data_IF_539949087200
#
_entry.id   IF_539949087200
#
_cell.length_a   1.000
_cell.length_b   1.000
_cell.length_c   1.000
_cell.angle_alpha   90.00
_cell.angle_beta   90.00
_cell.angle_gamma   90.00
#
_symmetry.space_group_name_H-M   'P 1'
#
loop_
_entity.id
_entity.type
_entity.pdbx_description
1 polymer ?
#
# COMPACT_ATOMS: atom_id res chain seq x y z
N UNK A 1 -4.20 -18.69 12.72
CA UNK A 1 -4.00 -17.10 12.26
C UNK A 1 -3.30 -16.37 13.23
N UNK A 2 -2.76 -16.66 14.44
CA UNK A 2 -2.27 -16.31 15.74
C UNK A 2 -0.48 -16.12 15.28
N UNK A 3 -0.44 -15.27 14.14
CA UNK A 3 1.40 -14.89 13.95
C UNK A 3 1.21 -13.34 14.04
N UNK A 4 -0.01 -13.07 14.14
CA UNK A 4 -0.01 -11.62 13.96
C UNK A 4 -0.48 -10.72 15.08
N UNK A 5 -0.42 -9.70 15.55
CA UNK A 5 -0.67 -8.73 16.68
C UNK A 5 -1.94 -7.99 16.08
N UNK A 6 -3.46 -7.93 16.09
CA UNK A 6 -4.32 -7.19 15.99
C UNK A 6 -4.88 -5.99 17.10
N UNK A 7 -4.78 -4.80 16.39
CA UNK A 7 -5.35 -3.72 17.27
C UNK A 7 -6.64 -3.95 17.60
N UNK A 8 -7.37 -3.43 18.96
CA UNK A 8 -8.83 -3.24 19.56
C UNK A 8 -9.41 -2.85 17.73
N UNK A 9 -10.85 -3.28 17.01
CA UNK A 9 -11.33 -2.82 16.24
C UNK A 9 -10.86 -2.83 15.04
N UNK A 10 -10.10 -3.59 14.45
CA UNK A 10 -9.32 -4.22 13.18
C UNK A 10 -10.55 -5.35 12.85
N UNK A 11 -11.35 -5.21 11.75
CA UNK A 11 -11.69 -6.02 11.25
C UNK A 11 -11.64 -6.78 9.97
N UNK A 12 -12.00 -7.46 9.20
CA UNK A 12 -12.01 -8.19 7.62
C UNK A 12 -10.59 -8.64 7.97
N UNK A 13 -9.79 -9.45 8.66
CA UNK A 13 -8.61 -9.80 8.36
C UNK A 13 -8.59 -11.13 7.57
N UNK A 14 -7.68 -10.67 6.43
CA UNK A 14 -6.97 -11.78 5.23
C UNK A 14 -5.99 -11.88 5.04
N UNK A 15 -6.02 -13.10 5.32
CA UNK A 15 -4.42 -13.58 5.54
C UNK A 15 -3.73 -15.28 5.16
N UNK A 16 -2.66 -15.14 4.37
CA UNK A 16 -2.48 -16.60 3.66
C UNK A 16 -0.69 -16.62 4.26
N UNK A 17 -0.51 -17.78 3.67
CA UNK A 17 0.93 -18.81 3.91
C UNK A 17 1.43 -18.78 2.97
N UNK A 18 2.78 -18.43 2.25
CA UNK A 18 3.23 -18.57 0.85
C UNK A 18 4.82 -18.95 1.12
N UNK A 19 5.10 -20.02 0.23
CA UNK A 19 6.72 -20.53 0.23
C UNK A 19 7.27 -19.42 -0.42
N UNK A 20 8.43 -18.99 -0.12
CA UNK A 20 9.75 -18.35 -0.85
C UNK A 20 9.91 -18.96 -1.89
N UNK A 21 10.19 -20.44 -1.76
CA UNK A 21 10.77 -21.17 -3.29
C UNK A 21 10.09 -22.48 -3.67
N UNK A 22 10.03 -23.41 -4.19
CA UNK A 22 9.24 -24.35 -4.64
C UNK A 22 10.48 -25.37 -3.65
N UNK A 23 11.74 -25.65 -3.53
CA UNK A 23 12.34 -26.05 -2.77
C UNK A 23 12.02 -25.85 -1.36
N UNK A 24 12.15 -24.90 -0.98
CA UNK A 24 11.76 -24.01 0.97
C UNK A 24 10.65 -24.17 1.53
N UNK A 25 9.71 -25.24 0.60
CA UNK A 25 8.34 -25.03 1.02
C UNK A 25 7.51 -24.93 2.50
N UNK A 26 8.75 -25.19 3.55
CA UNK A 26 8.85 -25.69 4.79
C UNK A 26 8.77 -24.18 5.46
N UNK A 27 9.71 -22.98 4.83
CA UNK A 27 9.74 -21.84 5.61
C UNK A 27 8.33 -21.47 4.73
N UNK A 28 7.55 -20.45 5.73
CA UNK A 28 6.07 -19.92 5.39
C UNK A 28 6.64 -18.53 5.81
N UNK A 29 6.74 -17.87 4.52
CA UNK A 29 6.41 -16.12 4.76
C UNK A 29 4.48 -15.80 4.83
N UNK A 30 4.15 -15.23 5.94
CA UNK A 30 2.85 -14.84 6.11
C UNK A 30 2.47 -13.53 5.63
N UNK A 31 1.88 -13.19 5.31
CA UNK A 31 0.62 -12.04 4.89
C UNK A 31 -0.65 -12.17 5.08
N UNK A 32 -0.94 -10.57 6.22
CA UNK A 32 -2.28 -10.77 6.61
C UNK A 32 -2.63 -9.38 6.23
N UNK A 33 -3.45 -8.99 5.92
CA UNK A 33 -4.27 -7.36 5.76
C UNK A 33 -5.36 -7.33 6.60
N UNK A 34 -5.80 -6.15 7.19
CA UNK A 34 -6.77 -5.63 7.87
C UNK A 34 -7.50 -4.22 7.49
N UNK A 35 -8.02 -4.29 8.42
CA UNK A 35 -8.97 -3.00 7.83
C UNK A 35 -8.03 -1.25 7.72
N UNK A 36 -6.68 -1.71 8.27
CA UNK A 36 -6.16 -0.19 8.46
C UNK A 36 -4.89 -0.52 8.28
N UNK A 37 -4.32 -1.68 7.89
CA UNK A 37 -2.69 -2.28 7.39
C UNK A 37 -2.63 -3.64 6.82
N UNK A 38 -1.57 -3.45 6.19
CA UNK A 38 -1.15 -4.90 5.75
C UNK A 38 0.17 -5.01 6.44
N UNK A 39 0.54 -6.65 7.24
CA UNK A 39 1.48 -6.92 7.84
C UNK A 39 2.21 -8.17 7.26
N UNK A 40 3.57 -8.40 7.09
CA UNK A 40 3.89 -9.72 6.95
C UNK A 40 5.05 -10.06 7.28
N UNK A 41 5.09 -10.99 7.23
CA UNK A 41 6.67 -11.90 8.44
C UNK A 41 6.94 -12.76 7.30
N UNK A 42 8.10 -12.35 6.83
CA UNK A 42 8.96 -13.36 6.05
C UNK A 42 10.60 -13.73 6.84
N UNK A 43 10.63 -14.90 6.49
CA UNK A 43 11.67 -15.58 7.70
C UNK A 43 12.83 -15.20 7.10
N UNK A 44 13.94 -14.59 7.64
CA UNK A 44 15.16 -14.49 7.57
C UNK A 44 16.37 -15.82 7.37
N UNK A 45 16.49 -16.45 6.23
CA UNK A 45 17.38 -16.74 5.92
C UNK A 45 18.81 -17.25 6.18
N UNK A 46 19.65 -18.06 6.54
CA UNK A 46 20.97 -18.21 5.97
C UNK A 46 21.14 -19.24 4.74
N UNK A 47 21.90 -18.97 3.52
CA UNK A 47 21.83 -19.27 2.07
C UNK A 47 20.78 -19.68 2.12
N UNK A 48 19.32 -19.54 2.39
CA UNK A 48 18.20 -20.10 1.51
C UNK A 48 17.75 -21.37 2.83
N UNK A 49 18.49 -21.82 3.65
CA UNK A 49 18.16 -22.62 4.25
C UNK A 49 18.17 -22.99 5.22
N UNK A 50 18.35 -22.12 6.48
CA UNK A 50 18.68 -22.42 7.81
C UNK A 50 18.02 -20.81 8.35
N UNK A 51 16.92 -21.20 9.38
CA UNK A 51 16.17 -19.79 9.82
C UNK A 51 16.94 -19.18 10.69
N UNK A 52 17.40 -17.94 10.11
CA UNK A 52 18.09 -17.04 11.55
C UNK A 52 17.17 -16.33 12.10
N UNK A 53 15.88 -15.78 11.95
CA UNK A 53 14.89 -14.89 12.72
C UNK A 53 13.60 -15.11 11.62
N UNK A 54 12.79 -13.90 11.87
CA UNK A 54 12.01 -13.40 10.90
C UNK A 54 11.56 -11.72 10.90
N UNK A 55 11.71 -11.09 9.95
CA UNK A 55 11.14 -10.07 9.47
C UNK A 55 10.21 -9.30 9.65
N UNK A 56 9.02 -8.93 10.29
CA UNK A 56 7.73 -8.22 10.27
C UNK A 56 7.46 -7.03 9.85
N UNK A 57 6.85 -6.76 8.92
CA UNK A 57 6.65 -5.16 8.41
C UNK A 57 5.26 -5.12 8.79
N UNK A 58 4.82 -3.79 8.89
CA UNK A 58 3.40 -3.12 9.40
C UNK A 58 3.55 -2.21 8.17
N UNK A 59 2.40 -1.88 7.18
CA UNK A 59 2.69 -1.29 6.37
C UNK A 59 0.79 -0.75 6.46
N UNK A 60 0.89 0.84 7.24
CA UNK A 60 -0.62 1.42 6.98
C UNK A 60 -1.32 0.98 5.68
N UNK A 61 -2.56 1.13 5.37
CA UNK A 61 -3.23 1.18 4.04
C UNK A 61 -2.75 2.33 3.52
N UNK A 62 -3.17 3.61 4.07
CA UNK A 62 -3.15 4.94 3.81
C UNK A 62 -1.48 5.39 3.16
N UNK A 63 -0.69 4.33 3.40
CA UNK A 63 0.53 4.78 2.96
C UNK A 63 1.17 3.81 1.84
N UNK A 64 0.10 3.11 1.31
CA UNK A 64 0.34 2.35 -0.09
C UNK A 64 -0.18 2.95 -1.25
N UNK A 65 0.02 3.34 -2.17
CA UNK A 65 0.00 3.85 -3.24
C UNK A 65 -0.50 2.67 -4.38
N UNK A 66 0.14 1.87 -4.43
CA UNK A 66 -0.41 0.40 -5.51
C UNK A 66 0.19 -0.42 -4.88
N UNK A 67 -0.43 -1.36 -5.19
CA UNK A 67 0.13 -3.05 -4.86
C UNK A 67 0.04 -3.77 -6.51
N UNK A 68 1.26 -3.77 -6.46
CA UNK A 68 1.68 -4.69 -8.25
C UNK A 68 2.13 -6.26 -7.77
N UNK A 69 2.03 -6.75 -8.73
CA UNK A 69 2.50 -8.37 -8.74
C UNK A 69 2.96 -8.99 -10.16
N UNK A 70 3.96 -9.04 -9.75
CA UNK A 70 4.99 -9.33 -11.01
C UNK A 70 5.47 -10.81 -10.76
N UNK A 71 5.57 -11.55 -12.32
CA UNK A 71 6.40 -12.76 -12.59
C UNK A 71 7.45 -12.15 -12.97
N UNK A 72 8.80 -12.92 -11.82
CA UNK A 72 9.96 -12.82 -12.34
C UNK A 72 10.71 -13.94 -12.87
N UNK A 73 10.92 -13.61 -14.10
CA UNK A 73 12.49 -14.32 -14.51
C UNK A 73 13.36 -14.59 -13.97
N UNK A 74 14.11 -15.50 -13.30
CA UNK A 74 15.35 -15.61 -12.88
C UNK A 74 16.29 -16.21 -13.73
N UNK A 75 17.06 -15.89 -14.77
CA UNK A 75 17.81 -16.28 -15.81
C UNK A 75 19.18 -16.96 -15.21
N UNK A 76 19.92 -16.24 -14.08
CA UNK A 76 20.56 -16.93 -13.35
C UNK A 76 20.39 -18.47 -12.93
N UNK A 77 19.36 -18.70 -11.89
CA UNK A 77 18.74 -20.18 -12.06
C UNK A 77 18.52 -21.18 -13.27
N UNK A 78 17.90 -20.39 -14.44
CA UNK A 78 17.93 -21.23 -15.81
C UNK A 78 19.64 -21.41 -15.89
N UNK A 79 20.59 -20.72 -16.11
CA UNK A 79 22.11 -20.96 -16.14
C UNK A 79 22.52 -21.93 -15.65
N UNK A 80 22.86 -21.77 -14.34
CA UNK A 80 22.91 -22.55 -13.33
C UNK A 80 21.83 -24.01 -13.13
N UNK A 81 20.99 -24.32 -13.26
CA UNK A 81 20.41 -25.43 -13.64
C UNK A 81 20.67 -26.04 -14.91
N UNK A 82 21.19 -25.58 -16.02
CA UNK A 82 21.57 -25.84 -17.41
C UNK A 82 23.14 -26.55 -16.74
N UNK A 83 24.02 -26.21 -16.61
CA UNK A 83 25.36 -26.14 -15.81
C UNK A 83 25.32 -27.57 -15.36
N UNK A 84 24.30 -27.61 -14.26
CA UNK A 84 24.42 -28.29 -13.48
C UNK A 84 23.87 -30.08 -14.17
N UNK A 85 22.97 -29.60 -14.73
CA UNK A 85 22.40 -30.49 -15.91
C UNK A 85 23.58 -31.71 -16.64
N UNK A 86 24.22 -30.59 -17.28
CA UNK A 86 25.32 -31.25 -17.72
C UNK A 86 26.41 -31.95 -17.30
N UNK A 87 26.97 -31.46 -15.77
CA UNK A 87 27.30 -31.80 -15.26
C UNK A 87 26.97 -33.00 -14.98
N UNK A 88 26.10 -33.20 -14.32
CA UNK A 88 25.40 -34.44 -13.82
C UNK A 88 25.28 -35.64 -15.38
N UNK A 89 24.93 -35.10 -16.08
CA UNK A 89 24.77 -36.16 -17.59
C UNK A 89 26.48 -36.47 -17.24
N UNK A 90 27.89 -35.70 -17.76
CA UNK A 90 28.72 -36.13 -18.35
C UNK A 90 29.43 -37.02 -17.07
N UNK A 91 28.72 -36.57 -15.45
CA UNK A 91 29.62 -37.66 -14.60
C UNK A 91 28.68 -38.94 -14.34
N UNK A 92 28.36 -39.34 -15.02
CA UNK A 92 27.28 -40.36 -14.71
C UNK A 92 27.58 -41.69 -15.19
N UNK A 93 28.61 -41.72 -16.16
CA UNK A 93 29.63 -43.02 -15.81
C UNK A 93 31.13 -42.84 -14.96
N UNK A 94 31.30 -41.94 -14.19
CA UNK A 94 32.37 -41.70 -13.59
C UNK A 94 31.94 -41.89 -12.17
N UNK A 95 30.47 -41.07 -11.87
CA UNK A 95 30.36 -41.65 -10.20
C UNK A 95 29.06 -41.03 -10.50
N UNK A 96 28.30 -41.81 -10.31
CA UNK A 96 27.10 -41.98 -10.23
C UNK A 96 26.08 -41.58 -8.78
N UNK A 97 26.66 -41.33 -7.73
CA UNK A 97 26.23 -40.53 -6.69
C UNK A 97 26.36 -39.19 -7.09
N UNK A 98 27.77 -38.58 -7.34
CA UNK A 98 27.57 -36.95 -7.85
C UNK A 98 26.45 -36.86 -9.12
N UNK A 99 26.48 -37.37 -10.10
CA UNK A 99 25.76 -37.25 -11.09
C UNK A 99 24.22 -37.40 -10.84
N UNK A 100 23.51 -37.78 -9.33
CA UNK A 100 22.35 -37.74 -8.99
C UNK A 100 21.81 -36.48 -8.47
N UNK A 101 23.36 -35.89 -7.47
CA UNK A 101 23.63 -34.95 -6.81
C UNK A 101 23.07 -33.87 -7.30
N UNK A 102 24.06 -33.94 -8.85
CA UNK A 102 24.00 -32.80 -9.77
C UNK A 102 22.43 -32.56 -10.56
N UNK A 103 22.41 -33.46 -10.43
CA UNK A 103 20.46 -33.66 -11.32
C UNK A 103 19.84 -33.33 -10.28
N UNK A 104 19.81 -33.28 -8.93
CA UNK A 104 18.73 -33.25 -8.26
C UNK A 104 19.14 -31.51 -8.11
N UNK A 105 20.40 -31.01 -7.99
CA UNK A 105 20.95 -29.72 -8.02
C UNK A 105 19.99 -28.96 -9.06
N UNK A 106 20.09 -29.34 -10.50
CA UNK A 106 20.05 -28.94 -11.71
C UNK A 106 17.85 -28.78 -11.55
N UNK A 107 17.24 -29.89 -11.57
CA UNK A 107 16.24 -29.70 -11.01
C UNK A 107 15.48 -28.26 -10.02
N UNK A 108 16.05 -28.56 -8.68
CA UNK A 108 15.79 -27.68 -7.83
C UNK A 108 15.97 -26.05 -8.15
N UNK A 109 17.11 -25.80 -8.88
CA UNK A 109 17.30 -24.55 -10.22
C UNK A 109 16.29 -24.04 -11.38
N UNK A 110 15.64 -25.30 -11.94
CA UNK A 110 14.31 -25.55 -12.83
C UNK A 110 13.33 -24.98 -12.13
N UNK A 111 13.23 -25.03 -10.92
CA UNK A 111 12.21 -24.99 -10.42
C UNK A 111 11.67 -23.46 -9.62
N UNK A 112 13.04 -22.98 -9.56
CA UNK A 112 13.21 -21.85 -8.94
C UNK A 112 13.46 -20.59 -10.29
N UNK A 113 13.58 -21.26 -11.57
CA UNK A 113 13.62 -19.78 -12.49
C UNK A 113 12.19 -19.04 -12.45
N UNK A 114 11.13 -19.69 -12.35
CA UNK A 114 10.24 -18.41 -12.48
C UNK A 114 9.75 -18.32 -10.70
N UNK A 115 9.61 -16.94 -10.00
CA UNK A 115 8.90 -16.71 -8.69
C UNK A 115 7.74 -15.48 -8.68
N UNK A 116 6.78 -15.37 -8.08
CA UNK A 116 5.70 -14.57 -8.52
C UNK A 116 6.44 -13.40 -7.14
N UNK A 117 6.36 -12.07 -7.44
CA UNK A 117 6.66 -10.75 -6.64
C UNK A 117 5.36 -10.23 -6.06
N UNK A 118 5.07 -9.86 -5.18
CA UNK A 118 3.82 -8.85 -4.81
C UNK A 118 4.94 -7.68 -4.29
N UNK A 119 4.62 -6.75 -4.63
CA UNK A 119 5.13 -5.46 -4.27
C UNK A 119 4.31 -4.07 -3.61
N UNK A 120 4.38 -3.95 -2.90
CA UNK A 120 3.86 -2.47 -1.97
C UNK A 120 4.04 -1.29 -2.44
N UNK A 121 3.84 -0.22 -3.28
CA UNK A 121 4.60 1.24 -3.79
C UNK A 121 4.16 2.03 -2.29
N UNK A 122 5.30 2.80 -1.88
CA UNK A 122 4.59 3.82 -1.34
C UNK A 122 4.62 4.86 -2.04
N UNK A 123 3.52 6.38 -1.30
CA UNK A 123 3.91 7.43 -2.07
C UNK A 123 5.17 8.12 -2.16
N UNK A 124 5.89 7.71 -1.42
CA UNK A 124 7.18 8.46 -1.45
C UNK A 124 8.60 7.91 -2.18
N UNK A 125 7.72 6.92 -2.90
CA UNK A 125 8.96 6.49 -4.10
C UNK A 125 9.49 5.18 -3.46
N UNK A 126 9.19 4.31 -2.37
CA UNK A 126 9.66 3.21 -1.72
C UNK A 126 8.94 1.95 -2.05
N UNK A 127 9.84 1.06 -2.46
CA UNK A 127 8.83 -0.20 -2.66
C UNK A 127 9.28 -1.26 -1.60
N UNK A 128 8.08 -2.38 -0.95
CA UNK A 128 8.67 -3.31 -0.33
C UNK A 128 7.89 -4.60 -1.52
N UNK A 129 8.88 -5.43 -1.60
CA UNK A 129 8.53 -6.28 -2.63
C UNK A 129 8.87 -8.02 -1.58
N UNK A 130 8.06 -8.85 -1.81
CA UNK A 130 7.42 -9.74 -1.18
C UNK A 130 7.46 -10.94 -2.63
N UNK A 131 8.74 -12.00 -2.42
CA UNK A 131 9.03 -13.14 -3.12
C UNK A 131 8.07 -14.25 -2.85
N UNK A 132 7.75 -15.23 -3.59
CA UNK A 132 6.59 -16.37 -3.38
C UNK A 132 7.19 -17.15 -4.43
N UNK A 133 6.55 -18.17 -4.25
CA UNK A 133 7.06 -19.42 -5.53
C UNK A 133 6.02 -19.55 -6.51
N UNK A 134 6.10 -19.79 -8.00
CA UNK A 134 5.37 -19.64 -8.84
C UNK A 134 4.07 -20.29 -8.54
N UNK A 135 4.13 -21.32 -8.01
CA UNK A 135 3.18 -22.33 -7.37
C UNK A 135 2.23 -21.87 -6.57
N UNK A 136 1.97 -20.95 -6.11
CA UNK A 136 1.09 -20.19 -5.29
C UNK A 136 1.00 -18.59 -5.97
N UNK A 137 1.06 -18.55 -7.27
CA UNK A 137 0.90 -17.13 -7.62
C UNK A 137 -0.50 -16.97 -7.52
N UNK A 138 -1.49 -17.67 -7.98
CA UNK A 138 -2.90 -17.41 -8.11
C UNK A 138 -3.53 -17.11 -6.78
N UNK A 139 -2.94 -17.60 -5.47
CA UNK A 139 -3.16 -16.94 -3.79
C UNK A 139 -2.85 -16.00 -4.20
N UNK A 140 -1.37 -15.59 -4.43
CA UNK A 140 -1.16 -14.37 -4.30
C UNK A 140 -1.76 -13.13 -5.09
N UNK A 141 -2.25 -13.44 -6.31
CA UNK A 141 -2.47 -12.80 -7.33
C UNK A 141 -4.57 -12.42 -6.46
N UNK A 142 -5.16 -13.24 -5.89
CA UNK A 142 -6.11 -13.17 -5.37
C UNK A 142 -5.88 -12.26 -4.00
N UNK A 143 -5.23 -12.54 -2.96
CA UNK A 143 -4.78 -11.81 -1.96
C UNK A 143 -4.73 -10.35 -2.69
N UNK A 144 -3.58 -10.08 -3.67
CA UNK A 144 -3.46 -8.85 -4.17
C UNK A 144 -4.36 -7.97 -4.76
N UNK A 145 -5.36 -8.55 -5.03
CA UNK A 145 -6.84 -8.20 -5.85
C UNK A 145 -7.46 -7.56 -4.52
N UNK A 146 -7.65 -8.35 -3.83
CA UNK A 146 -8.20 -8.08 -2.34
C UNK A 146 -7.38 -7.18 -1.08
N UNK A 147 -6.36 -6.99 -1.03
CA UNK A 147 -5.67 -5.39 -0.80
C UNK A 147 -5.83 -4.08 -1.20
N UNK A 148 -5.85 -4.24 -3.12
CA UNK A 148 -5.86 -3.49 -3.51
C UNK A 148 -7.39 -2.57 -3.52
N UNK A 149 -7.94 -3.32 -3.46
CA UNK A 149 -9.94 -2.91 -3.18
C UNK A 149 -9.67 -2.63 -1.81
N UNK A 150 -9.04 -2.62 -0.59
CA UNK A 150 -9.32 -2.13 0.72
C UNK A 150 -8.36 -1.07 0.21
N UNK A 151 -7.13 -0.62 -0.27
CA UNK A 151 -6.41 0.25 -0.83
C UNK A 151 -7.35 1.64 -1.40
N UNK A 152 -7.72 1.42 -2.89
CA UNK A 152 -8.84 2.03 -3.36
C UNK A 152 -10.35 2.59 -2.31
N UNK A 153 -10.51 1.99 -1.74
CA UNK A 153 -11.84 1.90 -0.62
C UNK A 153 -11.22 3.18 0.75
N UNK A 154 -10.05 2.90 1.18
CA UNK A 154 -9.56 3.95 1.95
C UNK A 154 -9.25 5.18 1.55
N UNK A 155 -8.79 4.80 0.21
CA UNK A 155 -8.28 6.48 -0.49
C UNK A 155 -9.75 6.95 -1.17
N UNK A 156 -10.69 6.42 -1.47
CA UNK A 156 -12.00 6.87 -1.73
C UNK A 156 -12.60 8.01 -0.37
N UNK A 157 -12.33 7.12 0.85
CA UNK A 157 -13.51 7.81 1.97
C UNK A 157 -12.02 8.63 2.14
N UNK A 158 -10.83 8.61 2.26
CA UNK A 158 -10.29 10.35 2.47
C UNK A 158 -10.52 11.35 1.53
N UNK A 159 -10.48 11.24 0.45
CA UNK A 159 -11.18 12.14 -0.91
C UNK A 159 -12.69 12.40 -0.59
N UNK A 160 -13.47 11.85 0.06
CA UNK A 160 -14.62 12.07 0.63
C UNK A 160 -14.53 12.89 1.59
N UNK A 161 -14.07 12.76 2.65
CA UNK A 161 -13.84 13.64 3.91
C UNK A 161 -13.07 14.50 3.84
N UNK A 162 -12.11 14.49 2.71
CA UNK A 162 -11.57 16.02 2.30
C UNK A 162 -12.43 16.93 1.47
N UNK A 163 -13.18 16.19 0.62
CA UNK A 163 -13.84 17.39 -0.28
C UNK A 163 -14.64 17.98 0.66
N UNK A 164 -15.50 17.37 1.68
CA UNK A 164 -16.29 17.53 2.67
C UNK A 164 -15.96 19.06 3.37
N UNK A 165 -14.45 18.49 4.10
CA UNK A 165 -13.89 19.60 4.89
C UNK A 165 -14.01 21.15 3.75
N UNK A 166 -13.19 20.64 3.08
CA UNK A 166 -13.08 21.78 1.94
C UNK A 166 -14.37 22.35 1.30
N UNK A 167 -15.87 21.80 1.19
CA UNK A 167 -16.95 22.51 1.12
C UNK A 167 -17.60 23.22 2.42
N UNK A 168 -17.35 22.66 3.68
CA UNK A 168 -17.78 23.30 4.87
C UNK A 168 -16.88 24.93 4.90
N UNK A 169 -15.58 24.55 4.20
CA UNK A 169 -14.47 25.74 4.51
C UNK A 169 -15.15 27.30 3.77
N UNK A 170 -15.64 26.71 2.28
CA UNK A 170 -16.33 26.94 1.46
C UNK A 170 -17.42 27.94 1.73
N UNK A 171 -18.58 27.06 2.42
CA UNK A 171 -19.70 27.72 3.01
C UNK A 171 -19.30 28.13 4.21
N UNK A 172 -18.23 28.42 4.70
CA UNK A 172 -18.07 29.15 6.22
C UNK A 172 -17.74 30.61 5.73
N UNK A 173 -16.71 30.40 4.70
CA UNK A 173 -15.91 31.38 4.12
C UNK A 173 -16.84 32.59 3.61
N UNK A 174 -17.66 31.80 3.02
CA UNK A 174 -19.00 32.63 2.03
C UNK A 174 -20.07 33.52 3.04
N UNK A 175 -20.57 32.81 4.20
CA UNK A 175 -21.33 33.07 5.03
C UNK A 175 -20.66 34.26 6.01
N UNK A 176 -19.02 34.34 6.32
CA UNK A 176 -18.49 35.12 6.69
C UNK A 176 -18.77 36.67 5.81
N UNK A 177 -18.12 36.29 4.61
CA UNK A 177 -18.28 37.35 3.49
C UNK A 177 -19.42 37.93 3.51
N UNK A 178 -20.96 37.49 3.59
CA UNK A 178 -22.17 38.17 3.57
C UNK A 178 -22.51 39.06 4.78
N UNK A 179 -22.06 38.07 6.09
CA UNK A 179 -22.03 39.15 7.24
C UNK A 179 -21.19 40.29 6.84
N UNK A 180 -19.81 40.58 6.99
CA UNK A 180 -19.33 41.42 6.69
C UNK A 180 -19.69 42.83 5.64
N UNK A 181 -20.46 42.23 4.57
CA UNK A 181 -21.18 43.13 3.69
C UNK A 181 -21.85 43.57 4.33
N UNK A 182 -22.94 43.11 5.15
CA UNK A 182 -24.07 43.61 5.59
C UNK A 182 -23.50 44.37 7.02
N UNK A 183 -22.58 44.56 7.76
CA UNK A 183 -21.88 45.11 8.06
C UNK A 183 -21.43 46.31 7.49
N UNK A 184 -21.17 46.34 7.03
CA UNK A 184 -20.50 47.72 6.14
C UNK A 184 -21.37 48.73 5.61
N UNK A 185 -22.67 47.89 4.89
CA UNK A 185 -23.93 48.34 4.43
C UNK A 185 -24.84 49.11 5.73
N UNK A 186 -24.97 48.50 6.72
CA UNK A 186 -25.49 49.14 8.45
C UNK A 186 -24.50 50.17 8.58
N UNK A 187 -23.29 50.36 8.55
CA UNK A 187 -22.34 51.23 8.98
C UNK A 187 -22.60 52.40 7.71
N UNK A 188 -22.57 51.95 6.58
CA UNK A 188 -23.21 53.18 5.50
C UNK A 188 -24.07 53.54 6.09
N UNK A 189 -25.66 53.20 6.72
CA UNK A 189 -26.38 53.97 6.76
C UNK A 189 -26.88 54.05 7.65
N UNK A 190 -25.74 54.12 9.20
CA UNK A 190 -25.56 55.20 10.03
C UNK A 190 -24.54 56.45 9.93
N UNK A 191 -24.06 56.70 8.87
CA UNK A 191 -23.06 57.22 8.81
C UNK A 191 -24.03 58.71 7.88
N UNK A 192 -24.82 58.02 6.86
CA UNK A 192 -25.79 58.88 5.90
C UNK A 192 -26.60 59.02 7.11
N UNK A 193 -27.30 58.70 8.08
CA UNK A 193 -28.64 59.21 8.69
C UNK A 193 -28.03 60.39 9.36
N UNK A 194 -26.45 60.29 10.16
CA UNK A 194 -25.89 61.71 10.93
C UNK A 194 -25.21 62.67 10.05
N UNK A 195 -24.90 62.48 8.38
CA UNK A 195 -24.69 63.91 7.53
C UNK A 195 -26.66 64.36 7.49
N UNK A 196 -27.35 64.02 7.35
CA UNK A 196 -28.07 65.31 7.48
C UNK A 196 -28.60 66.26 8.45
N UNK A 197 -28.24 67.23 7.80
CA UNK A 197 -28.48 68.72 8.06
C UNK A 197 -29.87 69.12 8.32
N UNK A 198 -29.82 69.33 9.75
CA UNK A 198 -31.54 70.15 10.22
C UNK A 198 -31.43 71.35 9.37
N UNK A 199 -31.66 71.58 8.17
CA UNK A 199 -32.61 72.84 7.55
C UNK A 199 -34.05 72.85 7.47
N UNK A 200 -34.07 73.37 8.34
CA UNK A 200 -35.28 74.26 8.90
C UNK A 200 -35.53 74.97 10.17
N UNK A 201 -35.21 76.75 9.48
CA UNK A 201 -36.16 76.84 10.41
C UNK A 201 -35.18 78.62 10.75
N UNK A 202 -35.22 79.10 9.70
CA UNK A 202 -35.31 80.94 8.93
C UNK A 202 -36.68 81.29 8.80
N UNK A 203 -37.38 81.49 9.69
CA UNK A 203 -38.35 82.07 8.98
C UNK A 203 -38.22 83.56 9.18
N UNK A 204 -38.01 84.29 8.71
CA UNK A 204 -37.97 85.48 8.85
C UNK A 204 -39.59 86.61 8.94
N UNK A 205 -39.72 87.20 9.79
CA UNK A 205 -40.76 88.11 9.92
C UNK A 205 -40.18 89.71 9.29
N UNK A 206 -41.86 90.33 8.48
CA UNK A 206 -41.59 91.29 7.82
C UNK A 206 -41.42 92.48 8.68
N UNK A 207 -41.24 93.43 7.30
CA UNK A 207 -41.84 94.90 7.32
C UNK A 207 -41.74 95.37 6.36
#
# INVERSE_FOLDING_TARGET
>A
MTEFTYAPGEKNIVGDRFSPSVIIFWLKTSIAASSTRVQYKAPNTLFGLIPLGASTKTIPLRNIASVDTNTRFNLGSLVWGLIFLFVGFGMFNSNALVAIVCLLVAVANFANVMSATLTFHDPSGGANAITVSILEQDKLMSLAQEIQARVSTDADQLRHEESMHMAEKQYTAQTNSVLIQQQMLANQQAQAAQQTPAQSGQTQPGE
#
